data_IF_778914907406
#
_entry.id   IF_778914907406
#
_cell.length_a   1.000
_cell.length_b   1.000
_cell.length_c   1.000
_cell.angle_alpha   90.00
_cell.angle_beta   90.00
_cell.angle_gamma   90.00
#
_symmetry.space_group_name_H-M   'P 1'
#
loop_
_entity.id
_entity.type
_entity.pdbx_description
1 polymer ?
#
# COMPACT_ATOMS: atom_id res chain seq x y z
N UNK A 1 1.48 -0.61 -3.14
CA UNK A 1 -0.32 0.17 -2.80
C UNK A 1 0.37 1.01 -2.36
N UNK A 2 -1.03 2.70 -3.85
CA UNK A 2 -0.50 4.12 -3.48
C UNK A 2 -1.12 4.61 -2.26
N UNK A 3 -0.39 5.06 -1.22
CA UNK A 3 -1.05 5.72 0.05
C UNK A 3 -0.61 7.13 0.20
N UNK A 4 -2.17 7.88 0.84
CA UNK A 4 -1.78 9.44 0.91
C UNK A 4 -2.75 9.94 1.87
N UNK A 5 -2.33 10.89 2.52
CA UNK A 5 -3.29 11.80 3.77
C UNK A 5 -4.08 12.49 2.85
N UNK A 6 -4.44 12.89 1.46
CA UNK A 6 -5.34 13.44 0.73
C UNK A 6 -6.05 12.33 0.53
N UNK A 7 -7.82 13.54 0.65
CA UNK A 7 -9.02 12.82 0.65
C UNK A 7 -8.61 12.33 -0.89
N UNK A 8 -8.41 12.87 -2.07
CA UNK A 8 -8.11 12.90 -3.41
C UNK A 8 -6.70 12.49 -3.77
N UNK A 9 -6.85 11.67 -4.61
CA UNK A 9 -5.54 10.76 -5.65
C UNK A 9 -5.41 12.00 -6.66
N UNK A 10 -4.68 13.41 -7.25
CA UNK A 10 -5.02 13.75 -8.51
C UNK A 10 -4.52 13.25 -9.55
N UNK A 11 -4.85 13.02 -10.38
CA UNK A 11 -4.49 12.42 -11.68
C UNK A 11 -5.27 10.57 -11.74
N UNK A 12 -6.19 10.43 -10.58
CA UNK A 12 -6.51 9.30 -10.28
C UNK A 12 -8.14 9.21 -10.42
N UNK A 13 -9.20 8.51 -11.01
CA UNK A 13 -10.65 8.37 -10.25
C UNK A 13 -10.53 6.69 -8.88
N UNK A 14 -11.63 7.36 -8.17
CA UNK A 14 -11.52 6.43 -7.60
C UNK A 14 -13.10 5.57 -8.23
N UNK A 15 -12.49 4.70 -8.14
CA UNK A 15 -13.54 3.26 -8.86
C UNK A 15 -14.73 2.50 -7.66
N UNK A 16 -13.64 2.30 -6.83
CA UNK A 16 -14.31 1.56 -5.78
C UNK A 16 -14.07 1.80 -4.42
N UNK A 17 -14.79 1.51 -3.13
CA UNK A 17 -14.16 2.05 -1.75
C UNK A 17 -14.61 0.97 -1.03
N UNK A 18 -13.69 0.63 -0.38
CA UNK A 18 -13.75 -0.79 0.89
C UNK A 18 -13.92 -0.87 2.07
N UNK A 19 -14.58 0.95 2.46
CA UNK A 19 -14.18 1.35 3.75
C UNK A 19 -12.93 1.83 4.49
N UNK A 20 -13.12 2.10 5.68
CA UNK A 20 -12.00 1.85 6.33
C UNK A 20 -11.05 0.27 6.86
N UNK A 21 -10.07 0.92 6.99
CA UNK A 21 -9.15 0.18 7.46
C UNK A 21 -7.98 0.77 8.38
N UNK A 22 -7.18 -0.48 9.15
CA UNK A 22 -6.39 -0.24 10.27
C UNK A 22 -5.22 -0.86 11.06
N UNK A 23 -4.34 -0.32 11.28
CA UNK A 23 -3.18 -1.18 11.67
C UNK A 23 -3.07 -0.91 13.44
N UNK A 24 -3.06 -1.71 14.16
CA UNK A 24 -2.51 -1.36 15.30
C UNK A 24 -1.56 -1.88 16.15
N UNK A 25 -0.72 -1.50 16.89
CA UNK A 25 0.18 -1.88 17.80
C UNK A 25 0.25 -1.32 19.44
N UNK A 26 0.65 -2.13 20.45
CA UNK A 26 0.71 -1.72 21.80
C UNK A 26 1.78 -2.03 22.06
N UNK A 27 3.02 -0.66 22.69
CA UNK A 27 4.11 -0.85 23.07
C UNK A 27 4.23 -0.90 24.77
N UNK A 28 5.27 -1.62 25.22
CA UNK A 28 5.65 -1.26 26.47
C UNK A 28 6.40 -0.77 26.48
N UNK A 29 6.80 0.58 27.37
CA UNK A 29 7.89 1.98 27.72
C UNK A 29 8.29 1.10 28.50
N UNK A 30 10.07 0.54 28.16
CA UNK A 30 10.82 0.51 29.09
C UNK A 30 11.24 1.11 30.52
N UNK A 31 10.84 0.28 31.56
CA UNK A 31 11.48 1.58 32.88
C UNK A 31 12.59 1.96 32.95
N UNK A 32 13.52 1.21 32.09
CA UNK A 32 14.98 1.92 32.55
C UNK A 32 15.17 2.95 31.17
N UNK A 33 14.57 2.90 30.39
CA UNK A 33 14.42 3.72 29.23
C UNK A 33 13.71 5.04 29.54
N UNK A 34 12.48 4.69 31.11
CA UNK A 34 11.81 5.79 31.19
C UNK A 34 12.86 6.70 31.93
N UNK A 35 13.16 6.01 32.83
CA UNK A 35 14.33 6.75 34.00
C UNK A 35 15.51 7.69 33.38
N UNK A 36 16.19 7.09 32.24
CA UNK A 36 16.92 7.74 31.00
C UNK A 36 16.46 9.00 30.59
N UNK A 37 15.54 8.59 29.95
CA UNK A 37 14.68 9.80 29.34
C UNK A 37 14.41 10.96 30.36
N UNK A 38 13.56 10.58 31.65
CA UNK A 38 13.79 11.33 32.67
C UNK A 38 14.88 12.12 33.09
N UNK A 39 15.90 11.83 33.38
CA UNK A 39 17.44 12.58 33.45
C UNK A 39 18.08 12.87 32.03
N UNK A 40 17.14 12.50 30.94
CA UNK A 40 18.02 13.51 29.51
C UNK A 40 17.55 14.61 29.42
N UNK A 41 15.81 14.62 29.71
CA UNK A 41 14.58 16.02 29.06
C UNK A 41 15.03 16.92 30.04
N UNK A 42 15.76 16.79 31.35
CA UNK A 42 16.04 17.72 32.18
C UNK A 42 17.20 18.41 31.25
N UNK A 43 17.85 17.83 30.80
CA UNK A 43 18.75 18.58 29.93
C UNK A 43 18.54 18.78 28.41
N UNK A 44 17.68 18.69 27.80
CA UNK A 44 16.66 18.78 26.76
C UNK A 44 17.50 17.99 25.39
N UNK A 45 16.89 17.97 24.63
CA UNK A 45 17.20 17.10 23.61
C UNK A 45 16.24 15.79 23.10
N UNK A 46 16.73 15.04 21.53
CA UNK A 46 16.48 14.27 21.26
C UNK A 46 16.56 12.96 22.09
N UNK A 47 15.62 11.92 22.21
CA UNK A 47 15.90 10.41 22.68
C UNK A 47 15.63 9.48 21.60
N UNK A 48 17.22 9.24 20.68
CA UNK A 48 17.22 8.53 19.31
C UNK A 48 16.63 7.00 19.45
N UNK A 49 16.54 6.61 20.80
CA UNK A 49 15.90 4.56 21.01
C UNK A 49 14.63 4.90 20.90
N UNK A 50 14.09 6.12 21.65
CA UNK A 50 12.64 6.59 21.91
C UNK A 50 11.85 6.80 20.65
N UNK A 51 12.74 7.51 19.39
CA UNK A 51 12.22 7.76 18.04
C UNK A 51 12.44 6.53 17.12
N UNK A 52 13.39 5.82 17.53
CA UNK A 52 13.46 4.23 16.69
C UNK A 52 12.23 3.20 16.86
N UNK A 53 11.80 3.15 18.18
CA UNK A 53 10.90 2.15 18.44
C UNK A 53 9.41 3.01 17.82
N UNK A 54 9.35 4.37 17.98
CA UNK A 54 8.11 4.92 16.99
C UNK A 54 7.93 4.72 15.43
N UNK A 55 9.26 4.80 14.82
CA UNK A 55 9.45 4.25 13.62
C UNK A 55 9.14 3.10 13.42
N UNK A 56 9.53 2.12 14.22
CA UNK A 56 9.63 0.92 14.09
C UNK A 56 7.79 0.46 13.92
N UNK A 57 7.37 1.07 15.50
CA UNK A 57 5.76 0.97 15.50
C UNK A 57 5.13 1.60 14.21
N UNK A 58 5.60 2.64 13.78
CA UNK A 58 4.92 3.41 12.73
C UNK A 58 5.05 1.96 11.56
N UNK A 59 6.13 2.01 11.10
CA UNK A 59 6.70 0.18 10.13
C UNK A 59 5.44 -0.86 10.14
N UNK A 60 4.90 -1.17 10.98
CA UNK A 60 4.23 -2.60 12.01
C UNK A 60 2.87 -1.77 11.25
N UNK A 61 2.53 -1.03 12.36
CA UNK A 61 1.26 -0.57 11.81
C UNK A 61 0.34 0.23 10.46
N UNK A 62 1.73 0.70 9.59
CA UNK A 62 1.18 0.56 7.90
C UNK A 62 1.50 -0.84 7.35
N UNK A 63 2.27 -2.07 7.53
CA UNK A 63 2.14 -3.41 7.07
C UNK A 63 0.81 -3.82 7.29
N UNK A 64 0.24 -3.74 8.84
CA UNK A 64 -0.99 -4.13 8.93
C UNK A 64 -2.51 -3.48 8.10
N UNK A 65 -2.24 -2.69 7.90
CA UNK A 65 -3.20 -1.61 7.89
C UNK A 65 -2.82 -1.94 6.26
N UNK A 66 -2.16 -1.68 5.51
CA UNK A 66 -1.92 -2.80 3.84
C UNK A 66 -2.39 -3.83 3.67
N UNK A 67 -1.65 -4.67 4.95
CA UNK A 67 -2.68 -6.26 4.62
C UNK A 67 -3.63 -5.97 4.29
N UNK A 68 -4.49 -5.61 5.56
CA UNK A 68 -5.91 -5.48 5.55
C UNK A 68 -6.87 -5.02 4.83
N UNK A 69 -6.10 -3.86 3.64
CA UNK A 69 -6.35 -3.26 2.05
C UNK A 69 -6.77 -3.99 1.29
N UNK A 70 -5.49 -5.02 1.36
CA UNK A 70 -4.91 -5.60 0.00
C UNK A 70 -6.32 -6.80 0.18
N UNK A 71 -6.50 -7.35 1.22
CA UNK A 71 -7.18 -8.42 1.65
C UNK A 71 -8.67 -8.36 1.36
N UNK A 72 -9.22 -7.04 0.74
CA UNK A 72 -10.39 -6.08 0.56
C UNK A 72 -9.90 -5.58 -0.57
N UNK A 73 -9.53 -6.28 -1.43
CA UNK A 73 -8.73 -6.08 -2.92
C UNK A 73 -8.91 -4.67 -3.41
N UNK A 74 -8.34 -3.47 -2.31
CA UNK A 74 -7.94 -2.87 -2.25
C UNK A 74 -6.19 -2.41 -2.88
N UNK A 75 -6.40 -1.51 -4.12
CA UNK A 75 -4.57 -0.60 -4.51
C UNK A 75 -4.26 0.38 -3.83
N UNK A 76 -5.08 1.63 -3.19
CA UNK A 76 -4.78 2.22 -2.73
C UNK A 76 -5.31 2.90 -1.52
N UNK A 77 -4.86 3.74 -0.79
CA UNK A 77 -6.03 4.23 0.51
C UNK A 77 -5.10 5.58 0.80
N UNK A 78 -6.50 6.11 0.88
CA UNK A 78 -6.72 7.78 1.06
C UNK A 78 -7.07 8.27 2.51
N UNK A 79 -6.81 9.43 2.74
CA UNK A 79 -7.17 10.41 3.84
C UNK A 79 -6.57 9.58 5.12
N UNK A 80 -5.11 8.72 4.83
CA UNK A 80 -4.22 8.13 5.81
C UNK A 80 -3.56 9.13 6.80
N UNK A 81 -4.53 8.81 8.33
CA UNK A 81 -3.26 9.13 9.61
C UNK A 81 -3.20 8.24 10.93
N UNK A 82 -2.36 8.63 11.06
CA UNK A 82 -1.62 8.20 12.78
C UNK A 82 -2.14 8.94 13.49
N UNK A 83 -2.47 7.98 14.28
CA UNK A 83 -3.03 8.18 15.69
C UNK A 83 -2.08 7.44 16.77
N UNK A 84 -2.05 8.29 18.03
CA UNK A 84 -1.11 7.65 19.51
C UNK A 84 -1.66 8.49 20.54
N UNK A 85 -2.00 6.65 21.24
CA UNK A 85 -2.14 7.02 22.42
C UNK A 85 -1.96 6.53 23.64
N UNK A 86 -2.04 7.18 25.16
CA UNK A 86 -1.07 6.06 26.08
C UNK A 86 -1.97 5.85 26.87
N UNK A 87 -1.97 4.58 27.03
CA UNK A 87 -2.37 3.68 28.12
C UNK A 87 -2.33 3.67 29.53
N UNK A 88 -2.40 4.33 30.31
CA UNK A 88 -1.65 4.02 31.19
C UNK A 88 -0.46 4.58 31.09
N UNK A 89 0.86 4.80 32.07
CA UNK A 89 1.71 5.48 32.18
C UNK A 89 2.72 4.83 31.34
N UNK A 90 2.87 3.44 31.60
CA UNK A 90 3.58 2.31 31.00
C UNK A 90 3.20 1.82 29.39
N UNK A 91 2.03 2.20 28.42
CA UNK A 91 1.42 1.91 27.28
C UNK A 91 1.64 2.80 27.02
N UNK A 92 1.88 2.64 25.11
CA UNK A 92 1.57 3.45 24.01
C UNK A 92 1.29 2.62 23.23
N UNK A 93 -0.48 3.02 22.38
CA UNK A 93 -0.42 2.38 21.49
C UNK A 93 -0.04 3.76 20.61
N UNK A 94 -0.16 2.80 19.04
CA UNK A 94 -0.05 3.28 17.76
C UNK A 94 -0.89 2.91 17.03
N UNK A 95 -1.92 3.75 16.60
CA UNK A 95 -2.47 3.48 14.98
C UNK A 95 -2.05 4.13 13.88
N UNK A 96 -2.26 3.09 12.73
CA UNK A 96 -2.20 3.85 11.41
C UNK A 96 -4.07 3.40 10.98
N UNK A 97 -4.55 4.52 10.53
CA UNK A 97 -6.00 4.18 9.73
C UNK A 97 -6.39 5.32 7.91
N UNK A 98 -7.23 4.65 7.39
CA UNK A 98 -7.37 5.01 6.31
C UNK A 98 -8.58 4.51 5.71
N UNK A 99 -8.85 4.88 4.56
CA UNK A 99 -10.14 4.48 3.76
C UNK A 99 -9.43 3.71 2.32
N UNK A 100 -9.66 2.76 2.33
CA UNK A 100 -8.78 2.12 1.52
C UNK A 100 -10.13 2.24 -0.20
N UNK A 101 -9.64 1.99 -0.95
CA UNK A 101 -9.88 2.33 -2.26
C UNK A 101 -9.27 1.45 -3.55
N UNK A 102 -9.81 1.42 -5.20
CA UNK A 102 -9.27 1.01 -5.99
C UNK A 102 -9.49 2.37 -6.83
N UNK A 103 -8.24 3.04 -6.80
CA UNK A 103 -7.93 4.00 -7.78
C UNK A 103 -7.33 3.62 -9.20
N UNK A 104 -7.71 4.31 -10.19
CA UNK A 104 -7.30 4.15 -11.47
C UNK A 104 -6.40 5.30 -12.14
N UNK A 105 -6.02 5.52 -12.74
CA UNK A 105 -5.16 6.30 -13.51
C UNK A 105 -5.80 6.95 -14.45
N UNK A 106 -5.59 8.03 -14.73
CA UNK A 106 -6.56 9.68 -15.83
C UNK A 106 -5.71 8.96 -17.03
N UNK A 107 -6.30 8.76 -18.38
CA UNK A 107 -5.22 8.79 -19.62
C UNK A 107 -5.54 9.88 -20.20
N UNK A 108 -4.50 10.32 -20.89
CA UNK A 108 -3.96 11.64 -21.65
C UNK A 108 -5.49 12.21 -22.27
N UNK A 109 -5.70 13.49 -22.25
CA UNK A 109 -7.21 14.17 -22.90
C UNK A 109 -8.13 13.71 -21.92
N UNK A 110 -8.15 13.22 -20.24
CA UNK A 110 -9.38 12.97 -19.68
C UNK A 110 -8.80 13.93 -18.52
N UNK A 111 -10.39 14.71 -18.05
CA UNK A 111 -10.57 15.97 -17.13
C UNK A 111 -9.56 15.47 -15.94
N UNK A 112 -8.41 16.19 -15.87
CA UNK A 112 -7.43 16.04 -14.17
C UNK A 112 -6.65 14.88 -14.59
N UNK A 113 -6.02 14.80 -15.52
CA UNK A 113 -5.38 13.47 -16.16
C UNK A 113 -3.79 14.70 -15.82
N UNK A 114 -3.03 14.04 -15.21
CA UNK A 114 -1.87 14.15 -14.65
C UNK A 114 -0.48 14.13 -15.39
N UNK A 115 0.70 14.53 -15.19
CA UNK A 115 1.51 13.68 -16.30
C UNK A 115 2.13 12.59 -15.79
N UNK A 116 1.84 12.40 -14.51
CA UNK A 116 2.25 11.05 -13.59
C UNK A 116 0.82 9.89 -14.42
N UNK A 117 -0.36 10.92 -14.35
CA UNK A 117 -1.19 9.67 -14.54
C UNK A 117 -1.19 8.89 -15.69
N UNK A 118 -0.68 10.14 -16.74
CA UNK A 118 -0.66 9.85 -18.32
C UNK A 118 0.47 8.65 -18.52
N UNK A 119 1.80 9.47 -17.42
CA UNK A 119 2.46 8.31 -17.62
C UNK A 119 2.78 6.78 -17.93
N UNK A 120 1.69 6.36 -16.39
CA UNK A 120 1.36 5.17 -15.80
C UNK A 120 0.14 4.38 -16.94
N UNK A 121 0.16 5.39 -17.36
CA UNK A 121 -1.17 4.49 -18.31
C UNK A 121 -0.47 4.27 -19.60
N UNK A 122 -0.06 5.12 -19.82
CA UNK A 122 0.96 5.22 -21.20
C UNK A 122 1.56 3.48 -21.24
N UNK A 123 2.76 3.59 -19.66
CA UNK A 123 3.40 2.03 -19.59
C UNK A 123 2.73 0.67 -19.70
N UNK A 124 1.45 1.22 -19.01
CA UNK A 124 0.54 -0.15 -18.90
C UNK A 124 -0.35 -0.82 -20.59
N UNK A 125 -0.25 0.36 -21.34
CA UNK A 125 -0.64 -0.01 -22.79
C UNK A 125 0.75 -0.31 -23.25
N UNK A 126 1.89 -0.26 -23.16
CA UNK A 126 3.20 -0.40 -23.76
C UNK A 126 3.16 -1.86 -23.45
N UNK A 127 3.43 -2.34 -22.19
CA UNK A 127 3.83 -3.64 -21.79
C UNK A 127 2.24 -4.89 -22.26
N UNK A 128 1.25 -4.65 -21.75
CA UNK A 128 0.42 -5.23 -22.82
C UNK A 128 0.57 -5.43 -23.86
N UNK A 129 0.92 -4.44 -24.88
CA UNK A 129 1.20 -4.70 -26.54
C UNK A 129 2.43 -5.73 -26.27
N UNK A 130 3.77 -5.43 -25.52
CA UNK A 130 4.77 -6.19 -25.93
C UNK A 130 4.53 -8.01 -25.52
N UNK A 131 3.56 -8.27 -24.37
CA UNK A 131 3.24 -9.45 -24.11
C UNK A 131 2.24 -10.32 -25.02
N UNK A 132 1.26 -9.11 -25.80
CA UNK A 132 0.70 -10.04 -27.16
C UNK A 132 1.32 -9.92 -28.47
N UNK A 133 3.07 -9.28 -28.54
CA UNK A 133 3.30 -9.57 -29.04
C UNK A 133 4.54 -10.66 -29.19
N UNK A 134 4.68 -11.32 -28.00
CA UNK A 134 5.52 -12.65 -27.41
C UNK A 134 5.02 -13.81 -28.11
N UNK A 135 3.69 -14.16 -27.94
CA UNK A 135 2.74 -15.30 -28.05
C UNK A 135 3.68 -16.25 -29.56
N UNK A 136 3.41 -17.47 -28.68
CA UNK A 136 3.74 -18.20 -30.61
C UNK A 136 2.42 -18.44 -30.96
N UNK A 137 2.43 -18.34 -31.81
CA UNK A 137 1.46 -18.97 -33.17
C UNK A 137 1.26 -20.69 -32.95
N UNK A 138 0.76 -20.89 -31.85
CA UNK A 138 0.03 -22.28 -32.07
C UNK A 138 -1.18 -22.29 -32.58
N UNK A 139 -0.54 -22.09 -34.01
CA UNK A 139 -1.67 -22.46 -35.20
C UNK A 139 -1.58 -23.71 -35.45
N UNK A 140 -2.35 -24.84 -35.43
CA UNK A 140 -3.54 -25.79 -36.51
C UNK A 140 -2.16 -26.49 -37.48
N UNK A 141 -1.87 -27.05 -36.57
CA UNK A 141 -0.95 -28.54 -37.81
C UNK A 141 -1.12 -29.41 -36.75
N UNK A 142 -1.91 -30.47 -36.84
CA UNK A 142 -1.98 -32.00 -36.90
C UNK A 142 -3.01 -32.49 -36.66
N UNK A 143 -4.16 -32.43 -37.23
CA UNK A 143 -5.26 -32.77 -37.43
C UNK A 143 -5.65 -33.03 -38.92
N UNK A 144 -4.27 -34.11 -39.16
CA UNK A 144 -4.70 -35.08 -40.63
C UNK A 144 -3.89 -36.31 -40.50
N UNK A 145 -4.58 -37.56 -40.10
CA UNK A 145 -4.56 -38.45 -40.86
C UNK A 145 -4.29 -40.06 -40.11
N UNK A 146 -5.74 -40.21 -39.44
CA UNK A 146 -5.61 -41.52 -39.00
C UNK A 146 -7.05 -41.89 -39.19
N UNK A 147 -7.00 -42.19 -40.88
CA UNK A 147 -7.72 -43.24 -41.40
C UNK A 147 -7.10 -44.89 -41.66
N UNK A 148 -7.63 -45.72 -41.44
CA UNK A 148 -7.33 -46.93 -41.32
C UNK A 148 -7.12 -47.54 -43.25
N UNK A 149 -6.46 -48.06 -43.37
CA UNK A 149 -6.27 -49.76 -43.14
C UNK A 149 -5.16 -51.12 -43.12
N UNK A 150 -5.20 -52.07 -42.71
CA UNK A 150 -4.44 -53.59 -43.55
C UNK A 150 -3.52 -53.67 -41.80
N UNK A 151 -4.08 -54.98 -41.49
CA UNK A 151 -4.94 -56.56 -41.98
C UNK A 151 -4.67 -57.27 -40.44
#
# INVERSE_FOLDING_TARGET
>A
MLIVTSNKIPGHRIDAVFGEVMGLTVRSRDLGAQVMAGFRSLGGGELPEMTKALYESRQEVMARMVNEAQQRGANAIVAMRFDTSEMGGNWTEVCAYGTAVFAIPLAEGEPGATGQSIYLTSAASKQAASEQSGQPATSAASQAHEASPEI
#
